data_IF_261090821632
#
_entry.id   IF_261090821632
#
_cell.length_a   1.000
_cell.length_b   1.000
_cell.length_c   1.000
_cell.angle_alpha   90.00
_cell.angle_beta   90.00
_cell.angle_gamma   90.00
#
_symmetry.space_group_name_H-M   'P 1'
#
loop_
_entity.id
_entity.type
_entity.pdbx_description
1 polymer ?
#
# COMPACT_ATOMS: atom_id res chain seq x y z
N UNK A 1 3.35 2.96 -8.90
CA UNK A 1 2.61 2.84 -8.12
C UNK A 1 3.37 3.77 -6.71
N UNK A 2 2.24 4.21 -5.93
CA UNK A 2 2.78 4.60 -4.41
C UNK A 2 2.70 3.49 -3.56
N UNK A 3 3.41 3.89 -2.85
CA UNK A 3 3.68 3.02 -1.86
C UNK A 3 3.92 3.69 -0.38
N UNK A 4 3.07 3.33 1.03
CA UNK A 4 3.05 4.46 1.94
C UNK A 4 2.36 3.35 3.06
N UNK A 5 2.34 4.20 4.32
CA UNK A 5 1.92 3.82 5.55
C UNK A 5 1.46 4.50 6.71
N UNK A 6 0.81 5.69 5.68
CA UNK A 6 0.17 6.53 6.57
C UNK A 6 -0.88 7.32 5.42
N UNK A 7 -2.41 7.65 5.54
CA UNK A 7 -3.48 7.84 4.45
C UNK A 7 -3.02 9.05 3.56
N UNK A 8 -1.82 10.03 4.14
CA UNK A 8 -2.03 10.93 2.96
C UNK A 8 -0.83 10.33 2.12
N UNK A 9 -0.09 9.36 2.25
CA UNK A 9 0.40 8.60 1.15
C UNK A 9 -0.37 7.96 0.15
N UNK A 10 -1.47 7.52 0.66
CA UNK A 10 -2.81 6.58 -0.22
C UNK A 10 -3.01 7.66 -0.79
N UNK A 11 -3.38 8.88 -0.37
CA UNK A 11 -4.38 10.24 -0.90
C UNK A 11 -3.19 10.75 -1.93
N UNK A 12 -2.11 11.27 -1.65
CA UNK A 12 -1.48 11.81 -2.85
C UNK A 12 -1.06 10.80 -4.39
N UNK A 13 -1.26 9.13 -3.88
CA UNK A 13 -1.21 8.35 -5.07
C UNK A 13 -2.30 8.41 -5.85
N UNK A 14 -3.08 8.03 -5.16
CA UNK A 14 -4.84 8.34 -6.06
C UNK A 14 -4.71 9.68 -6.78
N UNK A 15 -4.56 10.86 -5.85
CA UNK A 15 -4.56 12.08 -6.68
C UNK A 15 -3.68 12.08 -7.66
N UNK A 16 -2.69 11.35 -8.02
CA UNK A 16 -1.41 11.44 -8.98
C UNK A 16 -1.82 10.00 -10.30
N UNK A 17 -3.02 9.58 -9.41
CA UNK A 17 -3.37 8.81 -10.94
C UNK A 17 -2.87 7.16 -10.46
N UNK A 18 -1.99 7.16 -9.56
CA UNK A 18 -1.39 5.83 -8.97
C UNK A 18 -2.02 4.86 -8.71
N UNK A 19 -1.58 3.37 -8.74
CA UNK A 19 -2.08 2.26 -7.84
C UNK A 19 -1.26 2.55 -6.78
N UNK A 20 -2.16 2.35 -5.30
CA UNK A 20 -1.63 2.51 -4.38
C UNK A 20 -1.38 1.19 -3.56
N UNK A 21 -0.33 0.65 -2.41
CA UNK A 21 0.05 0.28 -1.40
C UNK A 21 0.15 0.46 -0.07
N UNK A 22 -0.96 0.18 0.51
CA UNK A 22 -0.43 0.60 2.12
C UNK A 22 0.45 -0.68 3.15
N UNK A 23 1.42 0.01 3.46
CA UNK A 23 2.01 -1.01 4.31
C UNK A 23 2.12 -0.54 5.89
N UNK A 24 1.10 -2.13 6.68
CA UNK A 24 1.08 -1.30 7.87
C UNK A 24 1.25 -2.92 8.59
N UNK A 25 2.42 -2.83 9.32
CA UNK A 25 3.05 -3.79 10.55
C UNK A 25 1.52 -4.54 11.26
N UNK A 26 0.61 -3.82 12.11
CA UNK A 26 0.25 -4.34 12.82
C UNK A 26 -1.31 -4.70 11.69
N UNK A 27 -1.50 -4.65 10.30
CA UNK A 27 -2.22 -5.52 9.63
C UNK A 27 -3.81 -4.98 9.56
N UNK A 28 -3.78 -3.55 10.56
CA UNK A 28 -5.37 -3.02 10.83
C UNK A 28 -5.77 -2.76 9.63
N UNK A 29 -4.63 -1.75 8.78
CA UNK A 29 -5.20 -0.98 7.38
C UNK A 29 -6.38 -0.24 7.16
N UNK A 30 -6.40 0.81 8.10
CA UNK A 30 -7.48 1.78 8.53
C UNK A 30 -8.13 2.47 7.18
N UNK A 31 -7.59 2.39 6.35
CA UNK A 31 -7.79 3.32 4.85
C UNK A 31 -7.82 2.16 3.57
N UNK A 32 -8.70 0.74 3.74
CA UNK A 32 -8.67 -0.43 2.98
C UNK A 32 -9.43 0.32 1.61
N UNK A 33 -10.14 1.70 1.51
CA UNK A 33 -10.84 1.83 0.10
C UNK A 33 -9.64 2.63 -0.43
N UNK A 34 -8.72 3.31 -0.06
CA UNK A 34 -7.18 3.68 -0.47
C UNK A 34 -5.97 3.09 -0.89
N UNK A 35 -6.29 1.78 -0.70
CA UNK A 35 -5.15 0.78 -0.95
C UNK A 35 -5.70 -0.30 -1.99
N UNK A 36 -4.92 -0.21 -3.19
CA UNK A 36 -4.85 -1.10 -4.23
C UNK A 36 -4.25 -2.51 -3.81
N UNK A 37 -3.28 -2.10 -2.47
CA UNK A 37 -2.56 -3.68 -2.27
C UNK A 37 -2.60 -3.74 -1.12
N UNK A 38 -2.46 -4.40 0.10
CA UNK A 38 -2.37 -4.17 1.49
C UNK A 38 -1.05 -5.14 1.84
N UNK A 39 0.30 -4.89 2.59
CA UNK A 39 1.15 -5.47 3.10
C UNK A 39 1.33 -4.67 4.34
N UNK A 40 1.92 -6.16 4.88
CA UNK A 40 2.28 -6.38 6.20
C UNK A 40 3.59 -5.73 6.49
N UNK A 41 4.46 -5.73 5.34
CA UNK A 41 5.89 -5.61 5.60
C UNK A 41 6.40 -5.24 4.41
N UNK A 42 7.37 -4.73 3.76
CA UNK A 42 8.19 -4.52 2.65
C UNK A 42 8.60 -5.96 2.17
N UNK A 43 9.25 -7.10 2.98
CA UNK A 43 9.45 -8.45 2.58
C UNK A 43 8.44 -9.12 1.93
N UNK A 44 6.79 -9.06 2.51
CA UNK A 44 5.83 -9.58 2.07
C UNK A 44 5.31 -8.84 0.68
N UNK A 45 5.59 -7.37 0.51
CA UNK A 45 5.62 -6.92 -0.86
C UNK A 45 6.46 -7.50 -1.93
N UNK A 46 7.52 -7.37 -1.66
CA UNK A 46 9.02 -8.01 -2.20
C UNK A 46 8.32 -9.40 -2.81
N UNK A 47 8.08 -10.55 -2.09
CA UNK A 47 7.34 -11.57 -2.19
C UNK A 47 6.36 -11.62 -3.57
N UNK A 48 5.41 -10.89 -2.96
CA UNK A 48 4.29 -10.53 -4.01
C UNK A 48 4.44 -9.84 -5.46
N UNK A 49 5.83 -9.11 -5.23
CA UNK A 49 6.46 -8.63 -7.13
C UNK A 49 7.23 -9.98 -7.26
N UNK A 50 7.87 -11.05 -6.60
CA UNK A 50 8.15 -11.97 -7.22
C UNK A 50 7.38 -12.75 -7.92
N UNK A 51 6.19 -13.07 -7.60
CA UNK A 51 5.05 -13.78 -7.25
C UNK A 51 4.65 -13.65 -9.27
N UNK A 52 4.39 -12.81 -9.73
CA UNK A 52 4.06 -12.00 -10.53
C UNK A 52 5.34 -11.69 -11.85
#
# INVERSE_FOLDING_TARGET
VMVGDFRFDLEAGRAAGCLTVHVDPAGAFPWPELADLKVRGLAELLAALEAG
#
